data_IF_325250122081
#
_entry.id   IF_325250122081
#
_cell.length_a   1.000
_cell.length_b   1.000
_cell.length_c   1.000
_cell.angle_alpha   90.00
_cell.angle_beta   90.00
_cell.angle_gamma   90.00
#
_symmetry.space_group_name_H-M   'P 1'
#
loop_
_entity.id
_entity.type
_entity.pdbx_description
1 polymer ?
#
# COMPACT_ATOMS: atom_id res chain seq x y z
N UNK A 1 14.16 2.86 2.95
CA UNK A 1 14.87 3.93 3.73
C UNK A 1 15.54 4.71 2.83
N UNK A 2 15.34 6.38 3.09
CA UNK A 2 16.35 6.89 2.20
C UNK A 2 17.98 6.94 2.45
N UNK A 3 18.66 7.33 1.59
CA UNK A 3 20.18 7.28 2.27
C UNK A 3 20.25 8.79 2.42
N UNK A 4 20.98 8.84 3.67
CA UNK A 4 21.20 10.26 4.89
C UNK A 4 22.28 10.87 4.82
N UNK A 5 23.38 10.04 5.08
CA UNK A 5 24.42 10.00 4.83
C UNK A 5 25.29 9.11 3.77
N UNK A 6 26.96 10.57 3.05
CA UNK A 6 27.27 9.82 1.87
C UNK A 6 29.08 10.14 2.35
N UNK A 7 29.32 9.04 1.89
CA UNK A 7 31.36 9.62 2.10
C UNK A 7 31.56 11.46 1.10
N UNK A 8 31.73 12.06 1.69
CA UNK A 8 32.35 13.40 0.72
C UNK A 8 32.92 13.06 0.13
N UNK A 9 33.89 12.41 0.30
CA UNK A 9 35.21 12.17 -0.67
C UNK A 9 35.04 11.43 -2.17
N UNK A 10 33.68 10.76 -1.89
CA UNK A 10 33.18 10.13 -3.62
C UNK A 10 32.30 11.42 -4.34
N UNK A 11 32.24 10.87 -5.47
CA UNK A 11 31.79 12.01 -6.89
C UNK A 11 30.11 10.99 -6.35
N UNK A 12 29.01 11.65 -5.67
CA UNK A 12 28.01 11.52 -5.58
C UNK A 12 27.35 12.36 -6.87
N UNK A 13 26.35 11.75 -7.46
CA UNK A 13 25.25 12.65 -7.73
C UNK A 13 24.17 12.80 -7.70
N UNK A 14 22.35 13.50 -7.23
CA UNK A 14 21.16 13.62 -7.05
C UNK A 14 21.09 12.74 -8.77
N UNK A 15 19.82 12.06 -8.18
CA UNK A 15 19.10 11.15 -9.50
C UNK A 15 17.91 11.25 -9.65
N UNK A 16 16.76 11.98 -10.50
CA UNK A 16 15.56 12.27 -10.22
C UNK A 16 14.82 13.59 -10.61
N UNK A 17 14.23 13.85 -11.18
CA UNK A 17 13.21 15.32 -11.26
C UNK A 17 12.57 15.74 -10.00
N UNK A 18 12.47 14.40 -9.47
CA UNK A 18 11.55 14.70 -7.83
C UNK A 18 11.89 12.71 -7.53
N UNK A 19 11.57 12.48 -6.06
CA UNK A 19 12.28 11.49 -5.33
C UNK A 19 13.41 11.32 -6.04
N UNK A 20 14.28 12.04 -5.46
CA UNK A 20 15.81 12.08 -6.00
C UNK A 20 16.35 10.61 -4.99
N UNK A 21 17.35 10.05 -5.77
CA UNK A 21 18.24 8.91 -5.04
C UNK A 21 19.90 9.55 -5.32
N UNK A 22 20.49 9.08 -4.67
CA UNK A 22 22.01 9.20 -4.55
C UNK A 22 22.46 8.36 -5.46
N UNK A 23 23.56 8.94 -6.59
CA UNK A 23 23.78 7.62 -7.68
C UNK A 23 25.86 7.80 -7.21
N UNK A 24 26.54 7.11 -7.89
CA UNK A 24 27.83 7.55 -8.02
C UNK A 24 28.47 7.26 -9.13
N UNK A 25 29.03 8.61 -9.66
CA UNK A 25 29.54 8.85 -10.99
C UNK A 25 30.42 7.87 -10.95
N UNK A 26 30.53 6.80 -12.06
CA UNK A 26 31.47 5.93 -12.41
C UNK A 26 32.06 6.14 -13.16
N UNK A 27 32.14 7.17 -13.56
CA UNK A 27 32.92 7.80 -14.82
C UNK A 27 34.63 7.91 -14.24
N UNK A 28 34.02 8.91 -12.46
CA UNK A 28 35.20 9.01 -11.78
C UNK A 28 35.87 7.79 -10.85
N UNK A 29 35.14 6.88 -10.65
CA UNK A 29 35.67 5.65 -9.42
C UNK A 29 35.75 4.20 -10.39
N UNK A 30 35.39 4.00 -11.41
CA UNK A 30 35.42 2.91 -12.32
C UNK A 30 34.16 2.50 -12.31
N UNK A 31 34.21 1.67 -13.37
CA UNK A 31 32.64 0.82 -13.60
C UNK A 31 32.07 0.02 -12.83
N UNK A 32 32.95 -1.18 -12.13
CA UNK A 32 33.07 -1.82 -11.30
C UNK A 32 33.00 -1.26 -9.84
N UNK A 33 32.72 -0.12 -9.46
CA UNK A 33 33.18 0.34 -7.81
C UNK A 33 31.80 0.21 -7.59
N UNK A 34 32.16 -0.78 -6.17
CA UNK A 34 30.73 -1.36 -5.47
C UNK A 34 30.36 -0.51 -4.46
N UNK A 35 29.81 0.14 -4.21
CA UNK A 35 29.01 1.46 -3.12
C UNK A 35 28.65 0.37 -1.95
N UNK A 36 29.18 0.31 -0.25
CA UNK A 36 28.77 -0.14 0.45
C UNK A 36 27.60 0.60 0.81
N UNK A 37 26.60 -0.21 1.46
CA UNK A 37 25.68 1.00 1.85
C UNK A 37 25.42 0.08 3.07
N UNK A 38 24.95 0.59 4.62
CA UNK A 38 24.67 0.25 5.57
C UNK A 38 23.70 1.12 6.17
N UNK A 39 22.69 0.49 7.05
CA UNK A 39 22.24 1.35 8.36
C UNK A 39 22.68 1.35 9.52
N UNK A 40 22.61 2.51 9.73
CA UNK A 40 22.71 2.98 10.83
C UNK A 40 21.42 2.94 11.91
N UNK A 41 21.82 1.94 13.32
CA UNK A 41 20.67 1.45 14.00
C UNK A 41 20.84 2.73 15.23
N UNK A 42 21.94 3.19 15.34
CA UNK A 42 21.80 4.07 16.99
C UNK A 42 21.38 5.85 16.19
N UNK A 43 21.83 6.22 14.65
CA UNK A 43 21.49 7.09 14.50
C UNK A 43 20.09 7.83 14.11
N UNK A 44 19.31 8.62 14.42
CA UNK A 44 17.83 8.89 14.47
C UNK A 44 18.46 10.58 13.56
N UNK A 45 17.59 11.03 12.49
CA UNK A 45 17.23 12.07 11.75
C UNK A 45 16.29 12.56 11.81
N UNK A 46 15.58 13.56 12.34
CA UNK A 46 14.68 14.36 12.54
C UNK A 46 14.63 15.36 11.05
N UNK A 47 13.91 15.20 10.42
CA UNK A 47 13.58 16.25 9.14
C UNK A 47 12.41 16.81 8.77
N UNK A 48 12.14 17.81 9.77
CA UNK A 48 10.54 18.28 9.39
C UNK A 48 10.21 19.27 8.29
N UNK A 49 11.47 19.64 7.78
CA UNK A 49 11.17 20.12 6.87
C UNK A 49 11.46 19.77 5.18
N UNK A 50 11.54 18.21 5.25
CA UNK A 50 11.40 17.61 3.89
C UNK A 50 10.26 18.32 2.98
N UNK A 51 10.77 18.31 1.61
CA UNK A 51 9.98 18.82 0.29
C UNK A 51 8.67 18.32 0.63
N UNK A 52 8.43 17.03 0.98
CA UNK A 52 6.96 16.18 1.41
C UNK A 52 6.02 17.75 1.65
N UNK A 53 6.37 19.00 2.71
CA UNK A 53 5.30 20.23 3.20
C UNK A 53 5.21 21.04 2.74
N UNK A 54 5.20 20.70 1.70
CA UNK A 54 4.55 21.62 0.47
C UNK A 54 3.40 21.75 0.18
N UNK A 55 2.13 22.64 0.12
CA UNK A 55 0.83 23.15 -0.47
C UNK A 55 0.65 22.62 -1.58
N UNK A 56 2.30 22.74 -2.81
CA UNK A 56 1.68 22.50 -4.23
C UNK A 56 2.54 21.37 -4.62
N UNK A 57 2.97 20.36 -3.48
CA UNK A 57 3.67 19.11 -3.75
C UNK A 57 3.13 18.49 -4.80
N UNK A 58 2.63 17.87 -5.10
CA UNK A 58 1.56 16.93 -5.87
C UNK A 58 1.88 17.21 -7.22
N UNK A 59 1.04 18.51 -7.30
CA UNK A 59 1.15 19.40 -8.67
C UNK A 59 2.30 19.42 -9.06
N UNK A 60 3.16 19.91 -8.68
CA UNK A 60 4.52 19.85 -9.13
C UNK A 60 5.44 18.80 -9.20
N UNK A 61 5.40 17.62 -8.57
CA UNK A 61 5.73 16.42 -8.78
C UNK A 61 5.19 15.82 -10.37
N UNK A 62 3.76 15.91 -10.22
CA UNK A 62 2.58 15.55 -11.17
C UNK A 62 3.64 16.38 -13.02
N UNK A 63 3.67 17.36 -12.78
CA UNK A 63 4.68 18.05 -14.01
C UNK A 63 6.20 17.92 -14.26
N UNK A 64 6.36 17.67 -13.28
CA UNK A 64 8.37 17.55 -13.22
C UNK A 64 8.50 16.02 -13.78
N UNK A 65 7.30 14.83 -13.64
CA UNK A 65 7.59 13.71 -13.63
C UNK A 65 7.07 13.41 -15.35
N UNK A 66 5.82 13.95 -16.00
CA UNK A 66 5.52 14.09 -17.12
C UNK A 66 6.35 14.99 -17.78
N UNK A 67 6.90 15.79 -17.69
CA UNK A 67 8.31 16.53 -18.24
C UNK A 67 9.67 15.32 -18.50
N UNK A 68 9.99 14.66 -17.53
CA UNK A 68 10.60 13.77 -17.65
C UNK A 68 10.75 12.32 -18.11
N UNK A 69 9.46 11.76 -18.37
CA UNK A 69 8.86 10.72 -18.84
C UNK A 69 9.06 10.85 -20.25
N UNK A 70 8.65 12.62 -20.86
CA UNK A 70 8.74 12.96 -22.19
C UNK A 70 10.27 13.41 -22.66
N UNK A 71 10.86 13.09 -21.66
CA UNK A 71 12.58 13.99 -22.02
C UNK A 71 13.74 12.81 -23.08
N UNK A 72 14.00 12.67 -24.19
CA UNK A 72 14.24 11.64 -24.89
C UNK A 72 15.68 10.99 -24.40
N UNK A 73 16.06 12.02 -23.04
CA UNK A 73 17.25 11.82 -22.44
C UNK A 73 17.24 10.87 -21.07
N UNK A 74 16.22 11.00 -20.60
CA UNK A 74 15.89 9.91 -19.57
C UNK A 74 15.83 8.45 -19.45
N UNK A 75 17.07 7.87 -18.82
CA UNK A 75 17.81 6.90 -19.44
C UNK A 75 16.14 5.61 -18.89
N UNK A 76 16.54 4.47 -19.00
CA UNK A 76 15.02 3.60 -19.26
C UNK A 76 14.81 3.44 -17.70
N UNK A 77 15.80 3.13 -16.88
CA UNK A 77 15.98 2.80 -15.18
C UNK A 77 14.82 3.52 -14.86
N UNK A 78 15.42 5.19 -15.27
CA UNK A 78 14.38 6.67 -14.19
C UNK A 78 13.25 6.52 -14.79
N UNK A 79 12.95 6.31 -16.15
CA UNK A 79 11.49 6.06 -17.07
C UNK A 79 10.51 5.50 -16.20
N UNK A 80 11.42 3.89 -15.85
CA UNK A 80 9.91 3.26 -15.14
C UNK A 80 10.20 3.58 -13.69
N UNK A 81 10.93 3.93 -12.73
CA UNK A 81 10.78 5.16 -11.37
C UNK A 81 9.65 5.94 -11.99
N UNK A 82 9.78 6.78 -12.75
CA UNK A 82 8.84 7.86 -13.32
C UNK A 82 7.65 7.39 -13.30
N UNK A 83 7.10 6.50 -14.10
CA UNK A 83 5.91 5.67 -13.93
C UNK A 83 5.43 5.14 -12.63
N UNK A 84 6.04 4.87 -11.66
CA UNK A 84 5.39 4.25 -10.46
C UNK A 84 5.16 5.58 -9.56
N UNK A 85 6.36 6.76 -9.61
CA UNK A 85 6.12 7.74 -8.53
C UNK A 85 4.72 8.84 -9.51
N UNK A 86 4.52 9.06 -10.51
CA UNK A 86 3.68 9.58 -11.37
C UNK A 86 1.99 8.85 -10.92
N UNK A 87 1.58 7.68 -10.90
CA UNK A 87 0.92 6.71 -10.55
C UNK A 87 0.36 6.84 -8.84
N UNK A 88 1.62 7.22 -8.31
CA UNK A 88 1.39 7.39 -6.87
C UNK A 88 0.74 8.97 -6.64
N UNK A 89 1.66 10.07 -7.14
CA UNK A 89 1.02 11.89 -7.31
C UNK A 89 -0.30 11.33 -7.57
N UNK A 90 -0.88 10.62 -9.10
CA UNK A 90 -2.25 11.09 -8.68
C UNK A 90 -3.03 10.15 -8.43
N UNK A 91 -2.46 9.17 -7.28
CA UNK A 91 -3.33 9.00 -6.30
C UNK A 91 -3.78 9.75 -5.10
N UNK A 92 -2.65 10.45 -4.74
CA UNK A 92 -2.71 11.54 -3.41
C UNK A 92 -3.64 12.86 -3.68
N UNK A 93 -3.54 12.75 -5.44
CA UNK A 93 -4.27 13.76 -6.04
C UNK A 93 -6.45 13.32 -6.30
N UNK A 94 -6.61 12.06 -5.38
CA UNK A 94 -7.29 11.08 -5.76
C UNK A 94 -7.64 11.18 -7.16
N UNK A 95 -7.05 11.37 -8.06
CA UNK A 95 -7.62 11.13 -9.72
C UNK A 95 -7.27 9.25 -9.51
N UNK A 96 -7.95 8.64 -9.43
CA UNK A 96 -7.80 7.00 -8.90
C UNK A 96 -7.74 6.34 -10.25
N UNK A 97 -8.22 6.97 -11.71
CA UNK A 97 -8.30 6.36 -12.96
C UNK A 97 -7.12 6.55 -13.42
N UNK A 98 -6.36 7.51 -13.75
CA UNK A 98 -4.84 7.82 -14.31
C UNK A 98 -3.98 7.64 -13.30
N UNK A 99 -4.14 7.45 -12.19
CA UNK A 99 -3.17 5.96 -10.85
C UNK A 99 -3.38 4.82 -11.53
N UNK A 100 -4.39 4.05 -11.56
CA UNK A 100 -4.42 3.05 -12.04
C UNK A 100 -3.80 2.72 -14.06
N UNK A 101 -3.81 3.63 -14.34
CA UNK A 101 -3.29 3.81 -15.78
C UNK A 101 -2.09 3.75 -15.33
N UNK A 102 -1.45 4.69 -14.83
CA UNK A 102 0.23 4.70 -14.71
C UNK A 102 0.82 3.64 -13.98
N UNK A 103 0.31 2.76 -12.78
CA UNK A 103 0.17 1.66 -12.08
C UNK A 103 0.15 0.69 -13.26
N UNK A 104 -0.28 0.27 -14.12
CA UNK A 104 -0.60 -0.39 -15.02
C UNK A 104 0.68 -0.74 -15.95
N UNK A 105 0.87 0.12 -16.49
CA UNK A 105 2.26 1.12 -17.05
C UNK A 105 3.72 0.34 -16.53
N UNK A 106 3.62 0.98 -15.19
CA UNK A 106 4.56 0.20 -14.34
C UNK A 106 4.69 -0.92 -13.99
N UNK A 107 3.39 -1.85 -13.95
CA UNK A 107 3.48 -3.05 -13.78
C UNK A 107 4.26 -3.88 -14.89
N UNK A 108 3.72 -3.53 -16.12
CA UNK A 108 4.33 -4.03 -17.67
C UNK A 108 5.77 -3.42 -17.84
N UNK A 109 6.11 -2.32 -16.97
CA UNK A 109 7.20 -2.59 -17.10
C UNK A 109 8.07 -2.96 -16.47
N UNK A 110 8.18 -3.68 -15.62
CA UNK A 110 8.34 -4.93 -14.67
C UNK A 110 9.62 -3.82 -14.02
N UNK A 111 11.19 -4.17 -13.88
CA UNK A 111 11.84 -3.59 -12.76
C UNK A 111 12.00 -4.16 -11.46
N UNK A 112 11.81 -3.25 -10.21
CA UNK A 112 11.93 -3.88 -9.17
C UNK A 112 10.76 -4.31 -8.15
N UNK A 113 11.09 -5.86 -7.87
CA UNK A 113 9.38 -6.52 -7.55
C UNK A 113 8.13 -6.05 -6.66
N UNK A 114 9.56 -5.15 -5.38
CA UNK A 114 8.01 -4.76 -4.43
C UNK A 114 7.69 -3.33 -4.83
N UNK A 115 8.05 -2.67 -5.66
CA UNK A 115 7.29 -1.63 -6.61
C UNK A 115 6.29 -2.27 -7.87
N UNK A 116 6.58 -3.02 -8.30
CA UNK A 116 5.52 -4.06 -9.04
C UNK A 116 4.05 -4.72 -8.18
N UNK A 117 4.89 -5.27 -6.99
CA UNK A 117 4.12 -5.96 -6.19
C UNK A 117 3.04 -4.51 -5.44
N UNK A 118 3.19 -3.94 -5.44
CA UNK A 118 2.49 -2.37 -4.46
C UNK A 118 2.11 -1.46 -5.68
N UNK A 119 2.54 -1.43 -7.06
CA UNK A 119 1.34 -1.35 -7.67
C UNK A 119 0.21 -1.95 -8.16
N UNK A 120 -0.09 -3.12 -7.94
CA UNK A 120 -0.69 -3.96 -8.29
C UNK A 120 -1.58 -3.84 -7.12
N UNK A 121 -1.30 -3.63 -5.64
CA UNK A 121 -1.82 -3.78 -4.39
C UNK A 121 -2.61 -2.10 -4.18
N UNK A 122 -1.57 -1.07 -5.23
CA UNK A 122 -2.44 0.56 -5.07
C UNK A 122 -3.30 0.61 -6.21
N UNK A 123 -3.67 0.01 -7.63
CA UNK A 123 -4.52 -0.33 -8.13
C UNK A 123 -5.99 -1.24 -7.53
N UNK A 124 -5.78 -1.98 -6.77
CA UNK A 124 -6.63 -2.33 -6.03
C UNK A 124 -7.01 -1.78 -5.39
N UNK A 125 -6.46 -0.94 -4.23
CA UNK A 125 -6.90 0.58 -3.57
C UNK A 125 -7.55 1.83 -4.36
N UNK A 126 -7.46 1.86 -5.29
CA UNK A 126 -7.81 2.48 -6.65
C UNK A 126 -9.16 2.62 -6.86
N UNK A 127 -9.33 1.01 -7.14
CA UNK A 127 -10.73 0.97 -7.38
C UNK A 127 -11.64 0.45 -6.23
N UNK A 128 -11.26 0.49 -5.01
CA UNK A 128 -12.41 0.79 -3.57
C UNK A 128 -12.71 1.80 -3.72
N UNK A 129 -11.64 2.67 -3.81
CA UNK A 129 -11.96 3.95 -3.63
C UNK A 129 -13.20 4.93 -4.90
N UNK A 130 -13.07 3.79 -5.80
CA UNK A 130 -14.09 4.18 -6.90
C UNK A 130 -15.11 3.67 -6.51
N UNK A 131 -15.19 2.07 -5.77
CA UNK A 131 -16.31 1.98 -5.55
C UNK A 131 -16.98 2.54 -4.25
N UNK A 132 -16.27 3.29 -3.74
CA UNK A 132 -16.71 3.75 -2.31
C UNK A 132 -17.16 5.27 -3.36
N UNK A 133 -16.82 5.79 -4.15
CA UNK A 133 -17.28 6.87 -4.79
C UNK A 133 -18.85 6.62 -5.53
N UNK A 134 -18.95 5.23 -6.05
CA UNK A 134 -20.07 5.16 -6.95
C UNK A 134 -21.20 4.35 -5.58
N UNK A 135 -21.30 4.09 -4.76
CA UNK A 135 -21.99 3.93 -3.17
C UNK A 135 -22.06 4.91 -2.81
N UNK A 136 -21.02 6.23 -2.46
CA UNK A 136 -22.01 7.56 -2.16
C UNK A 136 -23.00 8.01 -3.10
N UNK A 137 -22.40 8.09 -4.46
CA UNK A 137 -23.53 8.44 -5.67
C UNK A 137 -24.59 7.69 -5.00
N UNK A 138 -25.21 6.40 -5.03
CA UNK A 138 -26.17 5.85 -5.22
C UNK A 138 -26.84 6.78 -4.03
N UNK A 139 -26.33 7.23 -3.21
CA UNK A 139 -27.08 7.67 -1.73
C UNK A 139 -27.53 9.80 -2.19
N UNK A 140 -27.04 10.02 -3.29
CA UNK A 140 -26.99 11.44 -3.82
C UNK A 140 -28.16 11.38 -4.72
N UNK A 141 -28.26 10.70 -5.48
CA UNK A 141 -29.30 10.48 -6.75
C UNK A 141 -30.74 10.04 -6.33
N UNK A 142 -31.76 10.87 -7.08
CA UNK A 142 -32.97 10.65 -6.79
C UNK A 142 -33.56 9.26 -7.99
N UNK A 143 -32.98 9.19 -9.14
CA UNK A 143 -33.68 8.89 -10.32
C UNK A 143 -33.15 7.40 -10.28
N UNK A 144 -33.95 6.36 -10.85
CA UNK A 144 -34.00 5.32 -11.04
C UNK A 144 -32.83 4.62 -11.39
N UNK A 145 -32.85 5.44 -12.16
CA UNK A 145 -31.77 4.97 -13.58
C UNK A 145 -30.66 4.93 -13.06
N UNK A 146 -30.09 6.40 -12.33
CA UNK A 146 -28.77 6.60 -12.28
C UNK A 146 -28.74 5.65 -10.89
N UNK A 147 -29.30 5.64 -9.74
CA UNK A 147 -28.87 4.79 -8.88
C UNK A 147 -28.65 3.14 -9.46
N UNK A 148 -29.24 2.84 -10.06
CA UNK A 148 -28.87 1.23 -10.86
C UNK A 148 -27.40 1.10 -11.57
N UNK A 149 -27.12 2.26 -12.27
CA UNK A 149 -25.90 2.76 -12.81
C UNK A 149 -25.32 2.61 -12.05
N UNK A 150 -24.77 4.04 -10.83
CA UNK A 150 -24.21 3.63 -9.45
C UNK A 150 -24.10 2.39 -8.92
N UNK A 151 -25.14 1.73 -8.63
CA UNK A 151 -25.07 0.56 -8.38
C UNK A 151 -24.56 -0.68 -9.21
N UNK A 152 -24.42 -0.74 -10.23
CA UNK A 152 -23.38 -1.26 -11.31
C UNK A 152 -21.81 -1.19 -11.22
N UNK A 153 -21.86 0.11 -11.43
CA UNK A 153 -20.33 0.81 -11.30
C UNK A 153 -19.33 0.60 -10.05
N UNK A 154 -20.29 0.38 -8.90
CA UNK A 154 -19.97 0.08 -7.39
C UNK A 154 -19.76 -1.73 -7.53
N UNK A 155 -20.09 -2.32 -7.82
CA UNK A 155 -20.26 -3.66 -8.14
C UNK A 155 -19.14 -4.15 -8.79
N UNK A 156 -18.87 -3.37 -10.04
CA UNK A 156 -17.76 -3.40 -10.99
C UNK A 156 -15.96 -2.99 -10.35
N UNK A 157 -16.05 -1.93 -9.88
CA UNK A 157 -15.22 -1.55 -8.78
C UNK A 157 -14.93 -2.34 -7.72
N UNK A 158 -15.91 -2.88 -7.05
CA UNK A 158 -15.53 -3.50 -5.90
C UNK A 158 -14.72 -5.11 -6.54
N UNK A 159 -15.38 -5.95 -7.43
CA UNK A 159 -14.67 -6.77 -8.03
C UNK A 159 -12.88 -6.15 -8.71
N UNK A 160 -13.16 -5.78 -9.43
CA UNK A 160 -12.09 -5.15 -9.64
C UNK A 160 -10.77 -5.03 -8.34
N UNK A 161 -11.03 -4.12 -7.28
CA UNK A 161 -10.00 -3.88 -6.04
C UNK A 161 -10.16 -5.62 -6.14
N UNK A 162 -10.96 -5.96 -5.61
CA UNK A 162 -10.76 -7.80 -5.13
C UNK A 162 -9.62 -8.32 -5.72
N UNK A 163 -9.98 -8.37 -7.31
CA UNK A 163 -9.19 -9.34 -8.51
C UNK A 163 -7.34 -8.61 -8.33
N UNK A 164 -7.57 -7.00 -8.02
CA UNK A 164 -6.16 -6.83 -7.83
C UNK A 164 -5.91 -6.92 -6.51
N UNK A 165 -6.33 -7.02 -5.55
CA UNK A 165 -5.43 -7.34 -4.36
C UNK A 165 -5.05 -8.91 -4.65
N UNK A 166 -6.09 -10.06 -4.71
CA UNK A 166 -5.47 -11.36 -5.29
C UNK A 166 -4.50 -11.13 -6.22
N UNK A 167 -4.34 -10.77 -7.18
CA UNK A 167 -3.22 -10.71 -8.25
C UNK A 167 -1.58 -9.84 -7.46
N UNK A 168 -1.78 -9.07 -6.23
CA UNK A 168 -0.81 -8.66 -5.93
C UNK A 168 -0.49 -9.62 -4.91
N UNK A 169 -0.93 -10.44 -4.43
CA UNK A 169 -0.66 -11.44 -3.09
C UNK A 169 -0.20 -12.54 -3.98
N UNK A 170 -1.16 -13.02 -5.61
CA UNK A 170 0.18 -13.84 -6.30
C UNK A 170 1.33 -14.03 -6.87
N UNK A 171 1.54 -12.03 -6.83
CA UNK A 171 2.64 -11.62 -7.83
C UNK A 171 4.21 -11.95 -6.50
N UNK A 172 3.16 -11.99 -4.88
CA UNK A 172 4.70 -12.22 -3.71
C UNK A 172 3.78 -11.77 -2.76
N UNK A 173 3.55 -13.71 -2.77
CA UNK A 173 2.84 -13.78 -1.92
C UNK A 173 3.77 -14.25 -0.77
N UNK A 174 4.51 -13.44 -0.15
CA UNK A 174 5.24 -13.65 0.64
C UNK A 174 4.97 -12.13 1.42
N UNK A 175 3.94 -11.75 0.87
CA UNK A 175 3.21 -10.30 1.43
C UNK A 175 2.02 -10.51 1.67
N UNK A 176 1.21 -9.83 3.14
CA UNK A 176 0.58 -10.20 3.50
C UNK A 176 -0.69 -8.96 3.37
N UNK A 177 0.02 -7.93 3.11
CA UNK A 177 -0.73 -6.84 3.01
C UNK A 177 -2.53 -6.90 2.05
N UNK A 178 -2.41 -7.73 1.30
CA UNK A 178 -3.63 -7.62 -0.06
C UNK A 178 -4.83 -8.81 0.86
N UNK A 179 -3.98 -9.84 1.55
CA UNK A 179 -4.86 -10.58 2.11
C UNK A 179 -5.88 -9.85 3.34
N UNK A 180 -4.58 -9.01 4.11
CA UNK A 180 -5.76 -8.26 5.04
C UNK A 180 -6.90 -7.67 4.32
N UNK A 181 -6.33 -6.58 3.18
CA UNK A 181 -7.38 -5.93 2.69
C UNK A 181 -8.53 -6.62 2.55
N UNK A 182 -8.52 -7.80 1.76
CA UNK A 182 -9.80 -8.99 1.48
C UNK A 182 -10.17 -9.22 2.41
N UNK A 183 -9.77 -9.55 3.80
CA UNK A 183 -10.38 -9.84 4.91
C UNK A 183 -11.30 -8.94 5.76
N UNK A 184 -10.75 -7.57 5.66
CA UNK A 184 -11.32 -6.27 6.00
C UNK A 184 -12.23 -6.40 4.61
N UNK A 185 -12.79 -6.50 3.60
CA UNK A 185 -13.36 -6.08 2.46
C UNK A 185 -14.83 -6.62 3.02
N UNK A 186 -14.11 -8.06 2.49
CA UNK A 186 -15.33 -8.85 2.84
C UNK A 186 -16.16 -9.08 4.10
N UNK A 187 -15.10 -8.51 5.11
CA UNK A 187 -16.13 -8.29 6.60
C UNK A 187 -16.99 -7.41 6.71
N UNK A 188 -16.33 -6.44 5.85
CA UNK A 188 -17.31 -4.98 6.04
C UNK A 188 -18.77 -5.49 5.03
N UNK A 189 -18.65 -6.27 4.34
CA UNK A 189 -19.91 -6.67 3.39
C UNK A 189 -20.53 -7.78 4.63
N UNK A 190 -20.49 -8.21 5.68
CA UNK A 190 -21.03 -9.31 6.08
C UNK A 190 -20.43 -10.52 5.82
N UNK A 191 -19.71 -10.89 4.69
CA UNK A 191 -19.33 -12.26 4.58
C UNK A 191 -17.94 -12.87 5.43
N UNK A 192 -18.76 -13.09 6.58
CA UNK A 192 -17.59 -13.66 7.83
C UNK A 192 -16.88 -15.03 7.24
N UNK A 193 -17.72 -15.81 6.90
CA UNK A 193 -16.69 -17.01 6.13
C UNK A 193 -15.64 -16.97 5.31
N UNK A 194 -15.75 -15.51 4.50
CA UNK A 194 -14.66 -15.68 3.46
C UNK A 194 -13.46 -14.76 4.31
N UNK A 195 -14.39 -13.87 4.94
CA UNK A 195 -13.36 -12.34 5.45
C UNK A 195 -12.49 -13.38 6.76
N UNK A 196 -13.05 -14.38 7.50
CA UNK A 196 -12.24 -15.56 8.21
C UNK A 196 -11.24 -16.35 7.32
N UNK A 197 -11.84 -16.83 6.21
CA UNK A 197 -10.73 -17.18 5.38
C UNK A 197 -9.17 -16.95 4.48
N UNK A 198 -9.55 -15.59 4.70
CA UNK A 198 -8.59 -14.65 4.20
C UNK A 198 -7.69 -14.27 5.07
N UNK A 199 -8.53 -14.21 6.43
CA UNK A 199 -7.50 -13.51 7.71
C UNK A 199 -6.81 -14.72 8.13
N UNK A 200 -7.32 -15.69 8.45
CA UNK A 200 -6.63 -16.97 8.66
C UNK A 200 -5.19 -17.33 7.53
N UNK A 201 -5.63 -17.15 6.58
CA UNK A 201 -4.76 -17.38 5.33
C UNK A 201 -3.24 -16.57 5.61
N UNK A 202 -3.74 -14.92 5.66
CA UNK A 202 -2.82 -13.77 5.95
C UNK A 202 -1.88 -14.09 7.09
N UNK A 203 -2.67 -14.49 8.48
CA UNK A 203 -1.92 -14.13 9.58
C UNK A 203 -0.49 -15.64 9.57
N UNK A 204 -0.75 -16.57 8.82
CA UNK A 204 0.34 -17.68 8.45
C UNK A 204 1.72 -17.50 7.84
N UNK A 205 1.25 -15.48 7.14
CA UNK A 205 2.61 -14.88 6.21
C UNK A 205 3.44 -14.42 7.22
N UNK A 206 4.63 -14.58 7.51
CA UNK A 206 5.60 -14.02 8.14
C UNK A 206 5.99 -12.81 7.82
N UNK A 207 6.57 -12.26 8.91
CA UNK A 207 6.99 -10.56 8.50
C UNK A 207 7.99 -10.79 7.50
N UNK A 208 8.07 -10.07 6.20
CA UNK A 208 8.95 -10.15 5.32
C UNK A 208 10.35 -9.45 5.58
N UNK A 209 10.83 -9.99 6.41
CA UNK A 209 12.60 -9.77 6.18
C UNK A 209 13.19 -9.07 5.49
N UNK A 210 13.41 -9.66 3.89
CA UNK A 210 13.64 -9.53 3.13
C UNK A 210 13.10 -8.32 2.17
N UNK A 211 12.34 -7.41 2.42
CA UNK A 211 11.51 -6.56 1.79
C UNK A 211 11.42 -5.21 2.33
N UNK A 212 12.04 -4.62 1.32
CA UNK A 212 12.53 -2.68 2.16
C UNK A 212 11.33 -1.52 2.21
N UNK A 213 10.73 -1.74 0.71
CA UNK A 213 9.57 -0.82 0.59
C UNK A 213 8.38 -1.09 1.09
N UNK A 214 7.58 -0.18 1.56
CA UNK A 214 6.21 0.10 1.75
C UNK A 214 5.82 -1.09 2.66
N UNK A 215 6.28 -1.85 3.60
CA UNK A 215 6.23 -2.75 4.47
C UNK A 215 4.71 -2.05 5.45
N UNK A 216 3.49 -2.50 5.46
CA UNK A 216 2.73 -2.77 6.41
C UNK A 216 2.72 -2.92 7.83
N UNK A 217 3.49 -2.61 8.80
CA UNK A 217 3.81 -3.56 10.09
C UNK A 217 2.20 -3.92 10.61
N UNK A 218 1.36 -3.15 10.54
CA UNK A 218 0.57 -3.55 11.89
C UNK A 218 -0.32 -4.58 11.08
N UNK A 219 -0.39 -4.99 9.55
CA UNK A 219 -0.83 -6.14 9.08
C UNK A 219 -0.06 -7.38 9.65
N UNK A 220 0.83 -7.52 10.58
CA UNK A 220 1.81 -8.58 10.82
C UNK A 220 1.97 -8.46 12.44
N UNK A 221 1.67 -7.49 12.94
CA UNK A 221 1.33 -7.15 14.36
C UNK A 221 0.00 -7.76 14.91
N UNK A 222 -0.78 -7.07 14.64
CA UNK A 222 -2.20 -7.01 15.31
C UNK A 222 -3.45 -7.34 14.41
N UNK A 223 -3.28 -6.70 12.66
CA UNK A 223 -4.43 -6.43 12.29
C UNK A 223 -5.35 -8.13 11.58
N UNK A 224 -4.67 -8.76 11.16
CA UNK A 224 -5.11 -10.10 11.11
C UNK A 224 -6.12 -10.70 12.36
N UNK A 225 -5.73 -10.87 13.36
CA UNK A 225 -5.98 -10.70 15.03
C UNK A 225 -7.19 -9.93 15.13
N UNK A 226 -7.07 -8.94 14.89
CA UNK A 226 -8.42 -8.20 14.68
C UNK A 226 -9.76 -8.31 13.48
N UNK A 227 -9.09 -9.04 12.46
CA UNK A 227 -10.08 -9.35 11.51
C UNK A 227 -10.61 -10.97 12.20
N UNK A 228 -9.83 -11.41 12.60
CA UNK A 228 -10.37 -13.31 12.84
C UNK A 228 -11.50 -12.78 14.13
N UNK A 229 -10.96 -11.63 15.30
CA UNK A 229 -11.86 -11.62 16.53
C UNK A 229 -13.13 -11.10 15.95
N UNK A 230 -13.48 -10.15 15.11
CA UNK A 230 -14.63 -9.93 14.37
C UNK A 230 -15.69 -10.87 13.48
N UNK A 231 -14.55 -11.24 12.47
CA UNK A 231 -15.42 -12.33 11.60
C UNK A 231 -15.70 -14.20 12.38
N UNK A 232 -14.77 -14.19 13.10
CA UNK A 232 -15.31 -15.56 13.86
C UNK A 232 -16.33 -15.74 14.82
N UNK A 233 -16.54 -14.49 15.38
CA UNK A 233 -17.80 -14.45 16.18
C UNK A 233 -19.55 -14.76 15.56
N UNK A 234 -19.00 -14.59 14.34
CA UNK A 234 -20.56 -14.55 13.28
C UNK A 234 -20.21 -16.05 12.97
N UNK A 235 -19.34 -16.90 13.68
CA UNK A 235 -19.44 -18.57 12.91
C UNK A 235 -19.20 -19.29 13.70
N UNK A 236 -20.49 -19.84 14.24
CA UNK A 236 -20.37 -20.69 15.41
C UNK A 236 -19.54 -21.81 15.92
N UNK A 237 -19.29 -22.67 14.75
CA UNK A 237 -18.17 -23.50 15.13
C UNK A 237 -16.84 -23.04 14.95
N UNK A 238 -16.27 -21.77 14.77
CA UNK A 238 -15.09 -21.19 14.55
C UNK A 238 -15.30 -20.15 15.74
N UNK A 239 -16.34 -19.65 16.48
CA UNK A 239 -16.02 -18.63 17.60
C UNK A 239 -14.41 -18.47 18.41
N UNK A 240 -14.44 -19.80 18.97
CA UNK A 240 -12.72 -20.35 19.64
C UNK A 240 -11.76 -19.45 18.41
N UNK A 241 -11.73 -19.22 17.34
CA UNK A 241 -10.68 -18.56 16.64
C UNK A 241 -10.86 -17.19 17.25
N UNK A 242 -11.80 -16.51 17.20
CA UNK A 242 -12.41 -15.13 17.59
C UNK A 242 -11.96 -15.02 19.14
N UNK A 243 -11.99 -15.89 20.01
CA UNK A 243 -11.76 -15.78 21.45
C UNK A 243 -9.85 -15.39 21.59
N UNK A 244 -9.64 -16.38 20.93
CA UNK A 244 -8.36 -16.74 20.77
C UNK A 244 -7.50 -15.32 20.52
N UNK A 245 -7.79 -14.72 19.24
CA UNK A 245 -7.10 -13.33 19.12
C UNK A 245 -7.75 -12.16 19.48
N UNK A 246 -8.63 -12.50 20.27
CA UNK A 246 -9.62 -10.92 21.01
C UNK A 246 -8.14 -11.13 22.10
N UNK A 247 -8.15 -12.51 23.03
CA UNK A 247 -7.15 -12.49 23.97
C UNK A 247 -6.14 -12.21 23.72
N UNK A 248 -5.68 -12.30 22.48
CA UNK A 248 -4.02 -11.80 22.61
C UNK A 248 -4.22 -10.25 21.89
N UNK A 249 -4.90 -9.68 21.66
CA UNK A 249 -5.33 -8.22 21.17
C UNK A 249 -5.25 -7.71 22.36
N UNK A 250 -6.33 -7.97 23.87
CA UNK A 250 -6.36 -7.41 24.98
C UNK A 250 -4.71 -7.58 26.23
N UNK A 251 -3.95 -8.15 25.26
CA UNK A 251 -2.90 -8.72 26.09
C UNK A 251 -1.92 -7.66 25.46
N UNK A 252 -1.81 -7.25 24.70
CA UNK A 252 -1.12 -5.57 24.18
C UNK A 252 -2.14 -4.78 23.93
N UNK A 253 -2.88 -4.39 24.13
CA UNK A 253 -3.95 -3.19 24.27
C UNK A 253 -3.56 -1.66 24.50
N UNK A 254 -2.31 -1.83 25.30
CA UNK A 254 -1.89 -0.55 25.60
C UNK A 254 -0.58 -0.48 24.51
N UNK A 255 -0.12 -1.12 23.66
CA UNK A 255 0.48 -0.39 22.55
C UNK A 255 0.02 -0.50 21.06
N UNK A 256 -1.43 -0.94 21.17
CA UNK A 256 -2.60 -0.46 20.01
C UNK A 256 -2.62 0.53 19.99
N UNK A 257 -3.34 1.15 18.41
CA UNK A 257 -3.68 2.60 18.56
C UNK A 257 -5.06 2.64 19.26
N UNK A 258 -5.49 3.75 19.87
CA UNK A 258 -6.17 4.35 20.56
C UNK A 258 -7.81 3.70 20.04
N UNK A 259 -8.07 3.85 19.11
CA UNK A 259 -9.25 3.66 18.34
C UNK A 259 -9.34 2.22 18.15
N UNK A 260 -8.05 1.51 18.05
CA UNK A 260 -8.09 -0.36 18.01
C UNK A 260 -8.33 -0.87 19.32
N UNK A 261 -7.69 -0.27 20.09
CA UNK A 261 -7.72 -0.57 21.60
C UNK A 261 -9.39 -0.37 22.17
N UNK A 262 -9.96 0.64 21.87
CA UNK A 262 -11.57 0.96 22.26
C UNK A 262 -11.96 0.08 21.43
N UNK A 263 -12.23 -0.65 20.25
CA UNK A 263 -12.98 -1.84 19.44
C UNK A 263 -12.43 -3.30 20.24
N UNK A 264 -11.77 -3.35 20.30
CA UNK A 264 -11.05 -4.45 21.63
C UNK A 264 -11.74 -4.55 22.66
N UNK A 265 -11.76 -3.48 23.64
CA UNK A 265 -12.54 -3.47 24.53
C UNK A 265 -14.37 -3.86 24.05
N UNK A 266 -14.58 -2.76 23.37
CA UNK A 266 -15.99 -3.46 23.15
C UNK A 266 -15.92 -4.65 22.69
N UNK A 267 -15.53 -5.24 21.87
CA UNK A 267 -15.40 -6.37 21.76
C UNK A 267 -15.23 -7.81 22.97
N UNK A 268 -14.58 -7.56 23.59
CA UNK A 268 -14.47 -8.28 24.67
C UNK A 268 -15.58 -9.10 25.67
N UNK A 269 -16.67 -8.13 25.55
CA UNK A 269 -18.17 -8.47 26.11
C UNK A 269 -18.68 -9.50 24.94
N UNK A 270 -17.82 -9.81 24.05
CA UNK A 270 -19.04 -11.03 23.19
C UNK A 270 -18.29 -12.37 23.11
N UNK A 271 -17.24 -12.13 24.18
CA UNK A 271 -16.35 -13.27 24.17
C UNK A 271 -16.42 -14.10 25.41
#
# INVERSE_FOLDING_TARGET
WLTRLLKASLPWKSVGVTHEYWDIDRSKVGANYNTRVARLETLVVNDPGDGGSKADKFERDERLLLEGINDPETTPDLHIRYLFYLAQTYFHLSQFEDSIKWYKKRVEAGGWVEEVFYSLLRIGFCYEQLANRSANKQLEVTEADEKENAKTQEEQYTALAILYFQKAWEYRPTRAEPLYQLARMYRLKSQNNIALMYALQGKEVPFPNNDLLFVDYHVYDYLFDYEISISAFYIPHKKHLGAVSQKFLESKKEELPLHIANMVESNAKFY
#
